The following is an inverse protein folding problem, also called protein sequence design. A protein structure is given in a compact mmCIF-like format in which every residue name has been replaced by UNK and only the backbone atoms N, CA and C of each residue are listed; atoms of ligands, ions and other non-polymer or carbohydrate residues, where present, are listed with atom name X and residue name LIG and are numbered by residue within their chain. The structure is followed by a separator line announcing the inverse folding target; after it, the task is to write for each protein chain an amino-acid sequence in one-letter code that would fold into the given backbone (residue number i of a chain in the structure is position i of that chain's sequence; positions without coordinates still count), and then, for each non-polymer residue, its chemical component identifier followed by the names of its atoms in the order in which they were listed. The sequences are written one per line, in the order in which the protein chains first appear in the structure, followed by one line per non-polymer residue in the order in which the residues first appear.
data_IF_261533142994
#
_entry.id   IF_261533142994
#
_cell.length_a   1.000
_cell.length_b   1.000
_cell.length_c   1.000
_cell.angle_alpha   90.00
_cell.angle_beta   90.00
_cell.angle_gamma   90.00
#
_symmetry.space_group_name_H-M   'P 1'
#
loop_
_entity.id
_entity.type
_entity.pdbx_description
1 polymer ?
#
# COMPACT_ATOMS: atom_id res chain seq x y z
N UNK A 1 22.70 6.85 2.72
CA UNK A 1 21.96 6.45 2.05
C UNK A 1 20.71 6.68 3.02
N UNK A 2 19.36 7.80 2.36
CA UNK A 2 17.92 7.76 2.69
C UNK A 2 16.85 6.58 2.23
N UNK A 3 16.33 6.19 2.84
CA UNK A 3 15.53 5.84 2.46
C UNK A 3 13.72 6.45 2.58
N UNK A 4 13.05 6.62 1.59
CA UNK A 4 11.74 7.16 1.91
C UNK A 4 10.45 6.55 1.13
N UNK A 5 10.10 6.55 2.04
CA UNK A 5 9.07 5.19 1.72
C UNK A 5 7.50 6.15 2.01
N UNK A 6 6.91 5.79 0.22
CA UNK A 6 6.20 6.48 0.09
C UNK A 6 4.82 5.80 -0.63
N UNK A 7 3.92 5.97 -0.29
CA UNK A 7 2.42 4.74 0.20
C UNK A 7 1.24 6.23 -0.03
N UNK A 8 0.04 5.78 -1.12
CA UNK A 8 -1.38 6.08 -0.71
C UNK A 8 -1.92 5.91 0.40
N UNK A 9 -2.82 6.34 1.29
CA UNK A 9 -3.47 5.66 1.93
C UNK A 9 -5.17 6.40 1.71
N UNK A 10 -6.22 5.57 2.83
CA UNK A 10 -7.13 5.89 2.73
C UNK A 10 -7.72 5.97 4.09
N UNK A 11 -7.96 4.24 4.97
CA UNK A 11 -8.83 4.59 6.39
C UNK A 11 -8.03 3.13 6.53
N UNK A 12 -7.05 2.80 6.33
CA UNK A 12 -6.42 1.54 7.03
C UNK A 12 -5.45 2.18 8.26
N UNK A 13 -6.39 2.56 9.35
CA UNK A 13 -5.30 3.14 10.24
C UNK A 13 -4.63 2.15 11.18
N UNK A 14 -5.14 0.81 11.44
CA UNK A 14 -4.26 0.03 12.02
C UNK A 14 -2.99 -0.64 11.62
N UNK A 15 -3.10 -0.32 10.12
CA UNK A 15 -2.02 -1.06 9.28
C UNK A 15 -1.37 0.36 9.05
N UNK A 16 -1.60 1.50 9.14
CA UNK A 16 -0.71 2.59 9.08
C UNK A 16 -0.26 2.92 10.18
N UNK A 17 -0.33 2.47 11.42
CA UNK A 17 0.53 2.25 12.87
C UNK A 17 1.46 0.96 12.55
N UNK A 18 1.14 0.42 12.17
CA UNK A 18 1.86 -0.74 12.15
C UNK A 18 2.90 -0.79 11.31
N UNK A 19 2.72 0.23 9.76
CA UNK A 19 3.57 0.05 9.17
C UNK A 19 4.74 1.28 9.68
N UNK A 20 4.21 2.29 10.00
CA UNK A 20 5.05 3.53 10.96
C UNK A 20 6.40 2.86 12.04
N UNK A 21 5.47 2.14 12.67
CA UNK A 21 6.18 1.43 13.98
C UNK A 21 7.29 0.55 13.72
N UNK A 22 6.94 -0.25 12.34
CA UNK A 22 8.04 -1.48 11.97
C UNK A 22 9.34 -0.98 11.77
N UNK A 23 8.72 0.37 10.52
CA UNK A 23 9.62 0.86 9.25
C UNK A 23 10.36 2.06 10.18
N UNK A 24 10.31 2.42 11.10
CA UNK A 24 10.23 4.14 11.91
C UNK A 24 11.94 3.99 11.78
N UNK A 25 12.67 2.80 12.18
CA UNK A 25 14.09 2.68 12.31
C UNK A 25 14.63 2.43 11.05
N UNK A 26 14.08 1.97 10.00
CA UNK A 26 14.31 1.84 8.74
C UNK A 26 14.35 2.97 7.34
N UNK A 27 13.33 3.75 7.86
CA UNK A 27 13.33 4.93 6.55
C UNK A 27 13.38 6.36 7.22
N UNK A 28 13.81 6.93 6.54
CA UNK A 28 14.22 8.69 6.84
C UNK A 28 12.82 9.48 7.00
N UNK A 29 12.15 9.33 6.14
CA UNK A 29 10.27 9.57 5.74
C UNK A 29 9.67 9.28 5.50
N UNK A 30 8.61 9.43 5.60
CA UNK A 30 7.45 8.65 5.06
C UNK A 30 6.34 9.73 4.47
N UNK A 31 5.96 9.32 3.15
CA UNK A 31 5.19 10.25 2.20
C UNK A 31 4.07 9.64 1.92
N UNK A 32 2.80 9.78 3.60
CA UNK A 32 1.51 10.01 3.26
C UNK A 32 1.48 10.35 2.20
N UNK A 33 0.42 10.17 1.41
CA UNK A 33 -0.33 10.52 0.20
C UNK A 33 -1.94 9.95 0.46
N UNK A 34 -2.97 10.78 0.99
CA UNK A 34 -3.86 10.85 1.26
C UNK A 34 -5.33 12.07 0.14
N UNK A 35 -6.47 11.73 0.03
CA UNK A 35 -7.32 12.77 -0.83
C UNK A 35 -8.37 12.49 -0.57
N UNK A 36 -9.22 13.88 -0.36
CA UNK A 36 -10.23 14.49 0.01
C UNK A 36 -11.19 14.05 -0.46
N UNK A 37 -11.00 13.06 -1.82
CA UNK A 37 -12.05 12.14 -2.06
C UNK A 37 -12.19 11.11 -2.38
N UNK A 38 -12.29 9.81 -2.40
CA UNK A 38 -12.58 7.99 -2.68
C UNK A 38 -11.91 8.44 -3.96
N UNK A 39 -11.65 7.32 -5.26
CA UNK A 39 -11.64 6.97 -6.49
C UNK A 39 -12.64 6.67 -6.96
N UNK A 40 -13.87 6.88 -6.49
CA UNK A 40 -14.84 7.03 -7.24
C UNK A 40 -15.01 8.26 -6.67
N UNK A 41 -14.87 9.42 -6.68
CA UNK A 41 -15.46 10.69 -6.44
C UNK A 41 -16.03 11.19 -5.30
N UNK A 42 -16.63 10.46 -4.12
CA UNK A 42 -16.87 10.95 -3.18
C UNK A 42 -15.98 11.83 -1.97
N UNK A 43 -16.79 12.80 -1.44
CA UNK A 43 -16.26 13.67 -1.09
C UNK A 43 -15.75 13.04 0.65
N UNK A 44 -14.54 12.77 1.18
CA UNK A 44 -14.44 12.48 2.61
C UNK A 44 -13.45 13.40 3.40
N UNK A 45 -13.32 12.83 4.78
CA UNK A 45 -12.73 13.27 5.87
C UNK A 45 -11.57 12.94 5.34
N UNK A 46 -9.83 13.94 5.84
CA UNK A 46 -8.78 13.07 5.86
C UNK A 46 -8.67 12.09 6.95
N UNK A 47 -8.43 10.94 6.77
CA UNK A 47 -8.34 9.98 7.88
C UNK A 47 -7.22 10.01 8.86
N UNK A 48 -5.80 10.58 8.07
CA UNK A 48 -5.10 10.96 9.34
C UNK A 48 -4.96 12.01 10.14
N UNK A 49 -5.39 13.17 9.28
CA UNK A 49 -5.82 14.42 10.07
C UNK A 49 -6.60 14.14 11.34
N UNK A 50 -7.91 13.09 11.10
CA UNK A 50 -8.66 12.75 11.87
C UNK A 50 -8.06 12.34 13.59
N UNK A 51 -7.03 11.80 13.29
CA UNK A 51 -6.41 10.58 13.98
C UNK A 51 -4.96 10.73 14.01
N UNK A 52 -4.43 11.76 13.94
CA UNK A 52 -3.14 12.22 13.61
C UNK A 52 -2.85 12.16 15.42
N UNK A 53 -2.86 12.49 16.39
CA UNK A 53 -2.74 12.40 17.89
C UNK A 53 -2.28 10.68 17.94
N UNK A 54 -2.26 9.74 17.49
CA UNK A 54 -2.47 8.39 17.14
C UNK A 54 -0.67 8.38 16.77
N UNK A 55 -0.58 9.06 16.12
CA UNK A 55 1.08 8.89 14.83
C UNK A 55 2.21 10.15 15.54
N UNK A 56 1.62 11.10 16.91
CA UNK A 56 2.85 11.65 17.06
C UNK A 56 4.18 11.37 17.45
N UNK A 57 4.38 10.11 17.42
CA UNK A 57 5.92 9.31 17.83
C UNK A 57 6.32 9.61 16.99
N UNK A 58 6.07 9.82 15.31
CA UNK A 58 6.24 9.86 14.22
C UNK A 58 6.30 11.20 13.14
N UNK A 59 5.51 11.82 13.77
CA UNK A 59 5.27 13.04 13.23
C UNK A 59 6.61 14.02 12.46
N UNK A 60 7.79 14.00 12.99
CA UNK A 60 9.09 14.29 12.47
C UNK A 60 9.20 13.48 11.45
N UNK A 61 8.94 12.53 10.95
CA UNK A 61 9.18 12.08 9.80
C UNK A 61 7.97 12.01 8.30
N UNK A 62 6.91 12.40 8.96
CA UNK A 62 5.65 11.87 7.98
C UNK A 62 5.39 13.91 6.96
N UNK A 63 5.34 13.12 6.28
CA UNK A 63 4.80 14.32 5.00
C UNK A 63 3.70 13.76 4.55
N UNK A 64 2.89 14.48 5.19
CA UNK A 64 1.54 14.02 4.51
C UNK A 64 1.30 15.10 3.51
N UNK A 65 1.06 14.52 2.37
CA UNK A 65 0.44 14.97 1.23
C UNK A 65 -1.49 14.33 1.51
N UNK A 66 -2.35 15.94 1.52
CA UNK A 66 -3.30 16.03 1.04
C UNK A 66 -3.31 16.64 -0.43
N UNK A 67 -4.26 16.08 -1.20
CA UNK A 67 -4.95 15.97 -2.45
C UNK A 67 -6.00 16.25 -2.48
N UNK A 68 -6.63 17.43 -2.97
CA UNK A 68 -7.74 18.39 -2.40
C UNK A 68 -8.32 18.59 -4.30
N UNK A 69 -7.11 18.06 -5.28
CA UNK A 69 -7.73 18.15 -6.33
C UNK A 69 -7.94 17.03 -7.22
N UNK A 70 -8.22 15.80 -7.20
CA UNK A 70 -8.68 14.50 -7.83
C UNK A 70 -9.32 15.10 -9.03
N UNK A 71 -9.06 14.91 -10.35
CA UNK A 71 -9.57 15.33 -11.79
C UNK A 71 -10.82 14.88 -11.86
N UNK A 72 -11.56 13.99 -11.13
CA UNK A 72 -13.18 13.38 -11.21
C UNK A 72 -13.62 12.99 -9.99
N UNK A 73 -14.55 13.77 -10.10
CA UNK A 73 -15.44 13.86 -8.62
C UNK A 73 -17.03 13.89 -8.77
N UNK A 74 -17.71 13.19 -8.06
CA UNK A 74 -19.07 13.11 -8.20
C UNK A 74 -19.49 14.62 -8.31
N UNK A 75 -21.06 14.04 -9.37
CA UNK A 75 -21.86 13.61 -9.50
C UNK A 75 -21.41 13.08 -11.00
N UNK A 76 -20.13 14.03 -11.44
CA UNK A 76 -19.66 13.96 -12.83
C UNK A 76 -19.02 12.91 -13.07
N UNK A 77 -18.03 11.70 -12.21
CA UNK A 77 -17.40 10.92 -12.76
C UNK A 77 -17.85 9.99 -13.44
N UNK A 78 -17.24 9.29 -14.26
CA UNK A 78 -17.55 8.46 -15.85
C UNK A 78 -17.18 6.85 -15.40
N UNK A 79 -17.49 5.95 -14.36
CA UNK A 79 -16.81 4.28 -14.12
C UNK A 79 -16.92 3.72 -15.39
N UNK A 80 -17.77 4.38 -16.91
CA UNK A 80 -17.74 3.23 -17.85
C UNK A 80 -16.03 4.18 -18.43
N UNK A 81 -16.24 4.80 -18.28
CA UNK A 81 -14.52 5.34 -18.54
C UNK A 81 -13.43 5.79 -17.96
N UNK A 82 -13.58 4.64 -16.42
CA UNK A 82 -12.46 4.20 -16.10
C UNK A 82 -12.26 5.43 -15.55
N UNK A 83 -12.44 6.26 -15.20
CA UNK A 83 -12.01 7.65 -14.33
C UNK A 83 -11.58 7.79 -13.10
N UNK A 84 -12.57 6.05 -12.49
CA UNK A 84 -11.97 5.97 -10.74
C UNK A 84 -10.19 5.41 -11.12
N UNK A 85 -9.99 4.97 -11.84
CA UNK A 85 -8.67 4.52 -12.02
C UNK A 85 -7.66 5.61 -12.31
N UNK A 86 -8.28 6.48 -12.98
CA UNK A 86 -6.93 7.94 -13.06
C UNK A 86 -7.53 9.00 -12.26
N UNK A 87 -8.24 8.91 -11.28
CA UNK A 87 -8.06 9.24 -9.87
C UNK A 87 -7.26 8.36 -8.74
N UNK A 88 -6.79 7.45 -8.84
CA UNK A 88 -6.19 6.53 -8.05
C UNK A 88 -4.63 6.61 -9.02
N UNK A 89 -4.76 6.53 -9.91
CA UNK A 89 -3.00 7.68 -10.72
C UNK A 89 -2.82 8.48 -10.48
N UNK A 90 -3.78 9.39 -10.39
CA UNK A 90 -3.31 10.96 -9.60
C UNK A 90 -3.17 10.94 -8.56
N UNK A 91 -3.65 10.42 -7.81
CA UNK A 91 -3.63 10.50 -6.26
C UNK A 91 -2.01 9.94 -6.08
N UNK A 92 -1.18 8.50 -6.42
CA UNK A 92 -0.58 8.08 -6.50
C UNK A 92 0.74 9.19 -7.22
N UNK A 93 0.53 9.49 -8.05
CA UNK A 93 1.72 10.59 -8.45
C UNK A 93 1.62 11.55 -7.71
N UNK A 94 0.83 12.17 -6.81
CA UNK A 94 0.89 13.23 -5.65
C UNK A 94 2.62 13.08 -5.01
N UNK A 95 2.61 11.30 -5.10
CA UNK A 95 4.39 11.38 -4.07
C UNK A 95 5.48 12.16 -4.74
N UNK A 96 4.89 12.75 -5.90
CA UNK A 96 5.64 13.80 -6.39
C UNK A 96 6.01 15.13 -5.59
N UNK A 97 4.49 15.16 -4.76
CA UNK A 97 4.74 16.67 -3.90
C UNK A 97 5.10 16.34 -3.08
N UNK A 98 5.33 15.33 -1.87
CA UNK A 98 5.97 14.45 -1.23
C UNK A 98 7.70 14.95 -1.53
N UNK A 99 8.38 14.23 -2.63
CA UNK A 99 9.19 14.09 -3.08
C UNK A 99 9.82 15.40 -3.15
N UNK A 100 9.11 16.71 -3.66
CA UNK A 100 9.71 18.18 -3.81
C UNK A 100 9.94 18.32 -2.36
N UNK A 101 9.14 18.64 -1.36
CA UNK A 101 9.34 18.66 -0.24
C UNK A 101 10.70 18.29 0.57
N UNK A 102 10.77 16.98 0.61
CA UNK A 102 12.03 16.51 1.41
C UNK A 102 13.17 16.59 0.47
N UNK A 103 12.96 17.05 -0.58
CA UNK A 103 14.32 17.71 -1.67
C UNK A 103 14.39 19.02 -0.95
N UNK A 104 13.50 19.75 -0.76
CA UNK A 104 13.92 21.41 -0.49
C UNK A 104 14.35 21.22 1.15
N UNK A 105 13.30 20.44 1.98
CA UNK A 105 14.04 20.61 3.44
C UNK A 105 15.17 20.05 3.64
N UNK A 106 15.35 18.63 3.29
CA UNK A 106 16.74 17.54 3.74
C UNK A 106 17.66 17.12 2.47
N UNK A 107 17.23 17.39 1.65
CA UNK A 107 17.90 16.90 0.37
C UNK A 107 17.85 15.64 -0.33
N UNK A 108 18.06 15.27 -0.94
CA UNK A 108 17.89 13.77 -2.02
C UNK A 108 18.93 13.99 -2.79
N UNK A 109 19.85 12.74 -2.24
CA UNK A 109 21.10 11.96 -2.89
C UNK A 109 20.77 11.20 -4.22
N UNK A 110 21.50 11.02 -5.16
CA UNK A 110 21.23 10.29 -5.97
C UNK A 110 21.09 8.64 -5.76
N UNK A 111 22.08 8.18 -4.58
CA UNK A 111 21.93 7.13 -3.75
C UNK A 111 20.72 6.84 -3.11
N UNK A 112 20.01 7.75 -2.61
CA UNK A 112 18.92 7.47 -2.14
C UNK A 112 17.63 6.60 -2.62
N UNK A 113 16.85 6.04 -2.28
CA UNK A 113 15.78 5.14 -2.63
C UNK A 113 14.25 5.42 -1.93
N UNK A 114 13.86 5.53 -2.76
CA UNK A 114 12.34 5.92 -3.38
C UNK A 114 11.29 4.42 -2.96
N UNK A 115 10.63 4.31 -2.04
CA UNK A 115 9.95 3.15 -2.05
C UNK A 115 8.50 3.58 -2.72
N UNK A 116 7.86 2.71 -3.26
CA UNK A 116 6.59 3.38 -4.03
C UNK A 116 5.31 1.93 -3.90
N UNK A 117 4.51 1.89 -3.00
CA UNK A 117 3.46 1.19 -2.33
C UNK A 117 2.45 1.68 -1.85
N UNK A 118 1.52 1.08 -1.38
CA UNK A 118 0.27 0.96 -0.86
C UNK A 118 0.31 1.06 0.62
N UNK A 119 -0.28 1.27 1.59
CA UNK A 119 -0.88 1.46 3.06
C UNK A 119 -0.53 -0.43 3.28
N UNK A 120 -1.13 -0.92 3.02
CA UNK A 120 -1.16 -2.32 3.13
C UNK A 120 -0.26 -3.18 2.25
N UNK A 121 0.79 -2.53 1.83
CA UNK A 121 1.60 -3.21 1.65
C UNK A 121 3.43 -3.21 2.09
N UNK A 122 3.21 -3.52 2.96
CA UNK A 122 4.57 -3.64 4.53
C UNK A 122 5.94 -4.48 3.87
N UNK A 123 6.56 -3.20 3.50
CA UNK A 123 8.21 -3.44 3.19
C UNK A 123 8.87 -4.14 4.23
N UNK A 124 9.46 -5.29 3.88
CA UNK A 124 10.74 -6.08 4.86
C UNK A 124 11.52 -5.33 5.81
N UNK A 125 11.68 -4.76 6.91
CA UNK A 125 12.65 -3.99 7.40
C UNK A 125 13.75 -4.87 7.56
N UNK A 126 13.84 -6.02 7.41
CA UNK A 126 15.50 -6.97 7.33
C UNK A 126 16.06 -6.24 5.73
N UNK A 127 15.05 -6.87 5.09
CA UNK A 127 15.26 -6.44 3.34
C UNK A 127 15.85 -4.53 3.50
N UNK A 128 14.98 -4.14 4.45
CA UNK A 128 15.36 -2.53 4.06
C UNK A 128 16.69 -2.18 4.86
N UNK A 129 17.20 -2.85 6.29
CA UNK A 129 18.64 -2.91 6.38
C UNK A 129 19.38 -3.32 5.36
N UNK A 130 19.18 -4.42 4.48
CA UNK A 130 20.30 -4.80 3.63
C UNK A 130 20.30 -3.48 2.63
N UNK A 131 19.41 -3.24 2.35
CA UNK A 131 19.86 -2.01 0.90
C UNK A 131 19.81 -0.92 1.63
N UNK A 132 19.84 -0.61 3.60
CA UNK A 132 20.70 0.70 3.71
C UNK A 132 21.78 0.67 4.21
N UNK A 133 22.68 -0.62 4.44
CA UNK A 133 23.86 -0.99 4.49
C UNK A 133 24.74 -1.05 2.81
N UNK A 134 23.89 -1.17 1.55
CA UNK A 134 24.37 -0.97 0.97
C UNK A 134 25.11 -2.51 0.60
N UNK A 135 24.44 -4.03 1.06
CA UNK A 135 24.68 -5.44 0.63
C UNK A 135 23.57 -5.21 -0.62
N UNK A 136 21.96 -4.97 -0.77
CA UNK A 136 21.24 -4.66 -1.63
C UNK A 136 21.20 -3.25 -1.93
N UNK A 137 22.33 -3.78 -3.42
CA UNK A 137 21.98 -1.95 -4.37
C UNK A 137 20.25 -1.71 -5.48
N UNK A 138 19.79 -0.49 -4.89
CA UNK A 138 19.18 -0.41 -5.80
C UNK A 138 19.25 0.43 -7.38
N UNK A 139 18.37 0.23 -8.43
CA UNK A 139 18.69 0.73 -9.80
C UNK A 139 17.06 0.77 -9.97
N UNK A 140 15.71 -0.36 -10.20
CA UNK A 140 14.94 -0.41 -9.71
C UNK A 140 14.41 -1.80 -9.62
N UNK A 141 13.78 -2.07 -8.86
CA UNK A 141 13.82 -3.39 -7.90
C UNK A 141 12.01 -3.32 -7.92
N UNK A 142 11.35 -4.94 -8.09
CA UNK A 142 10.14 -5.46 -7.26
C UNK A 142 10.51 -5.95 -5.67
N UNK A 143 10.29 -5.34 -5.23
CA UNK A 143 9.63 -6.35 -3.76
C UNK A 143 8.53 -7.27 -3.98
N UNK A 144 9.29 -8.57 -4.01
CA UNK A 144 8.05 -9.65 -3.75
C UNK A 144 7.72 -9.65 -2.44
N UNK A 145 6.05 -9.82 -2.22
CA UNK A 145 5.63 -9.59 -1.42
C UNK A 145 5.07 -11.09 -0.75
N UNK A 146 5.00 -11.48 0.34
CA UNK A 146 3.60 -12.59 1.15
C UNK A 146 2.07 -11.73 0.86
N UNK A 147 1.45 -12.59 0.07
CA UNK A 147 0.04 -11.74 -0.03
C UNK A 147 -0.76 -12.39 1.16
N UNK A 148 -1.41 -11.90 2.07
CA UNK A 148 -2.50 -12.70 2.92
C UNK A 148 -3.39 -11.40 2.33
N UNK A 149 -5.19 -11.92 2.75
CA UNK A 149 -6.37 -11.72 2.01
C UNK A 149 -6.85 -10.80 3.28
N UNK A 150 -7.51 -11.61 4.18
CA UNK A 150 -8.37 -11.29 5.24
C UNK A 150 -7.16 -10.88 6.69
N UNK A 151 -6.48 -12.10 6.89
CA UNK A 151 -5.83 -12.27 8.45
C UNK A 151 -4.51 -12.93 7.73
N UNK A 152 -3.62 -12.95 8.35
CA UNK A 152 -2.27 -14.07 8.88
C UNK A 152 -2.29 -15.16 8.68
N UNK A 153 -3.42 -15.84 8.45
CA UNK A 153 -3.76 -17.52 8.36
C UNK A 153 -4.13 -17.54 6.87
N UNK A 154 -4.88 -16.39 6.12
CA UNK A 154 -5.76 -16.53 4.98
C UNK A 154 -4.39 -15.92 3.83
N UNK A 155 -3.32 -16.94 3.63
CA UNK A 155 -2.47 -16.41 1.99
C UNK A 155 -3.02 -17.05 1.21
N UNK A 156 -2.69 -15.88 0.31
CA UNK A 156 -2.77 -15.97 -1.30
C UNK A 156 -1.30 -17.17 -1.45
N UNK A 157 -1.51 -17.94 -2.85
CA UNK A 157 -0.60 -19.37 -3.30
C UNK A 157 0.20 -18.20 -4.27
N UNK A 158 -0.26 -16.77 -4.99
CA UNK A 158 0.78 -15.76 -5.68
C UNK A 158 0.83 -15.17 -4.73
N UNK A 159 2.22 -14.61 -5.46
CA UNK A 159 3.24 -13.49 -4.79
C UNK A 159 2.55 -12.09 -4.99
N UNK A 160 2.28 -10.89 -4.39
CA UNK A 160 2.32 -10.11 -4.45
C UNK A 160 3.60 -8.79 -5.14
N UNK A 161 3.80 -8.39 -6.52
CA UNK A 161 4.80 -7.96 -6.92
C UNK A 161 4.80 -6.34 -7.60
N UNK A 162 3.66 -5.66 -6.59
CA UNK A 162 3.79 -4.29 -7.55
C UNK A 162 4.33 -3.37 -6.44
N UNK A 163 4.59 -3.39 -5.44
CA UNK A 163 5.44 -2.55 -4.83
C UNK A 163 6.63 -2.68 -5.08
N UNK A 164 7.20 -1.37 -4.98
CA UNK A 164 8.59 -0.89 -5.97
C UNK A 164 9.56 -0.55 -5.23
N UNK A 165 11.46 -0.51 -5.31
CA UNK A 165 12.49 0.04 -4.33
C UNK A 165 12.82 1.15 -6.19
N UNK A 166 13.30 2.40 -6.02
CA UNK A 166 14.15 3.09 -7.20
C UNK A 166 15.01 3.86 -6.44
N UNK A 167 16.16 3.83 -7.13
CA UNK A 167 17.03 4.70 -6.65
C UNK A 167 16.67 6.46 -7.09
N UNK A 168 16.56 7.32 -6.49
CA UNK A 168 16.49 8.67 -7.15
C UNK A 168 17.09 8.80 -8.11
N UNK A 169 18.82 8.57 -8.25
CA UNK A 169 18.92 8.52 -9.91
C UNK A 169 18.49 7.90 -10.85
N UNK A 170 17.62 6.19 -10.94
CA UNK A 170 16.83 5.78 -11.62
C UNK A 170 15.47 6.92 -11.79
N UNK A 171 14.93 6.59 -10.98
CA UNK A 171 14.00 7.85 -10.68
C UNK A 171 14.24 9.29 -11.47
N UNK A 172 15.34 9.89 -11.22
CA UNK A 172 15.31 11.25 -12.51
C UNK A 172 15.67 10.65 -14.16
N UNK A 173 16.47 9.81 -14.45
CA UNK A 173 16.56 9.08 -15.85
C UNK A 173 15.84 8.84 -16.32
N UNK A 174 14.75 7.55 -15.90
CA UNK A 174 13.27 7.53 -16.35
C UNK A 174 12.55 8.55 -16.69
N UNK A 175 12.04 9.83 -16.03
CA UNK A 175 11.45 11.08 -15.89
C UNK A 175 10.11 10.52 -15.99
N UNK A 176 10.05 9.85 -15.49
CA UNK A 176 8.16 8.96 -15.88
C UNK A 176 7.13 9.12 -14.32
N UNK A 177 5.87 9.24 -14.62
CA UNK A 177 5.08 9.60 -13.30
C UNK A 177 5.17 8.19 -12.70
N UNK A 178 5.35 8.22 -10.76
CA UNK A 178 5.02 7.04 -9.97
C UNK A 178 4.38 6.05 -10.28
N UNK A 179 3.10 6.41 -10.67
CA UNK A 179 2.02 4.89 -10.67
C UNK A 179 2.84 4.70 -12.46
N UNK A 180 3.62 4.97 -12.97
CA UNK A 180 4.38 3.94 -14.26
C UNK A 180 5.37 3.38 -13.55
N UNK A 181 6.17 3.71 -12.52
CA UNK A 181 6.83 2.74 -11.93
C UNK A 181 6.38 1.94 -10.97
N UNK A 182 5.31 2.17 -10.53
CA UNK A 182 4.66 0.69 -9.71
C UNK A 182 4.42 -0.44 -10.99
N UNK A 183 3.98 0.24 -12.41
CA UNK A 183 3.84 -0.69 -13.01
C UNK A 183 4.98 -0.98 -13.97
N UNK A 184 5.97 -0.74 -14.17
CA UNK A 184 7.05 -0.71 -14.85
C UNK A 184 7.64 -2.59 -15.26
N UNK A 185 6.99 -3.26 -14.36
CA UNK A 185 7.08 -4.70 -14.54
C UNK A 185 6.45 -5.52 -15.64
N UNK A 186 5.70 -4.20 -16.25
CA UNK A 186 4.11 -4.72 -17.13
C UNK A 186 5.07 -4.70 -18.22
N UNK A 187 5.70 -3.79 -18.80
CA UNK A 187 6.46 -3.18 -19.91
C UNK A 187 7.74 -3.44 -20.24
N UNK A 188 8.80 -3.73 -18.85
CA UNK A 188 10.15 -3.95 -19.01
C UNK A 188 10.38 -4.81 -17.92
N UNK A 189 11.50 -5.87 -18.03
CA UNK A 189 12.16 -6.52 -16.98
C UNK A 189 12.23 -5.59 -16.01
N UNK A 190 12.33 -6.00 -14.75
CA UNK A 190 12.14 -5.19 -13.47
C UNK A 190 12.92 -6.53 -12.32
N UNK A 191 13.87 -6.44 -11.99
CA UNK A 191 14.48 -7.36 -11.04
C UNK A 191 14.07 -7.51 -9.75
N UNK A 192 14.06 -8.87 -9.29
CA UNK A 192 12.85 -8.70 -8.25
C UNK A 192 14.11 -8.85 -6.53
N UNK A 193 13.61 -8.36 -5.82
CA UNK A 193 13.96 -8.52 -4.28
C UNK A 193 13.20 -9.84 -3.39
N UNK A 194 13.80 -10.93 -3.26
CA UNK A 194 12.63 -11.89 -2.69
C UNK A 194 12.40 -10.98 -1.03
N UNK A 195 11.64 -11.93 -0.49
CA UNK A 195 11.45 -11.53 1.37
C UNK A 195 11.33 -9.77 1.32
N UNK A 196 10.45 -9.27 -0.33
CA UNK A 196 10.47 -7.64 -0.01
C UNK A 196 9.35 -7.44 0.87
N UNK A 197 8.23 -8.21 1.56
CA UNK A 197 7.68 -7.57 3.08
C UNK A 197 6.26 -8.40 2.50
N UNK A 198 5.30 -7.80 3.03
CA UNK A 198 4.17 -8.31 2.97
C UNK A 198 2.72 -7.28 2.49
N UNK A 199 1.53 -7.75 1.80
CA UNK A 199 0.65 -7.17 1.17
C UNK A 199 -0.69 -7.96 2.43
N UNK A 200 -1.02 -7.16 2.84
CA UNK A 200 -1.89 -7.11 3.98
C UNK A 200 -3.62 -6.29 3.05
N UNK A 201 -3.73 -7.49 2.16
CA UNK A 201 -5.18 -6.12 1.72
C UNK A 201 -6.31 -5.89 2.00
N UNK A 202 -7.40 -7.13 2.91
CA UNK A 202 -8.74 -7.24 3.51
C UNK A 202 -8.29 -7.45 4.77
N UNK A 203 -7.25 -6.96 5.86
CA UNK A 203 -7.36 -6.69 6.79
C UNK A 203 -8.44 -5.58 8.08
N UNK A 204 -9.66 -5.74 8.04
CA UNK A 204 -10.51 -5.11 9.26
C UNK A 204 -11.55 -6.45 8.55
N UNK A 205 -12.62 -5.61 9.61
CA UNK A 205 -13.99 -6.45 9.75
C UNK A 205 -15.17 -6.61 8.17
N UNK A 206 -16.24 -6.96 8.23
CA UNK A 206 -16.94 -6.78 6.93
C UNK A 206 -17.29 -6.02 6.78
N UNK A 207 -17.21 -4.91 8.04
CA UNK A 207 -18.19 -3.36 7.46
C UNK A 207 -17.13 -2.41 6.72
N UNK A 208 -15.50 -2.49 7.38
CA UNK A 208 -14.40 -2.25 6.53
C UNK A 208 -14.18 -2.81 4.69
N UNK A 209 -13.93 -4.25 4.75
CA UNK A 209 -14.54 -4.35 3.78
C UNK A 209 -15.32 -3.81 2.91
N UNK A 210 -16.50 -3.70 2.94
CA UNK A 210 -17.57 -3.16 2.41
C UNK A 210 -17.51 -2.08 1.93
N UNK A 211 -16.87 -1.18 2.63
CA UNK A 211 -16.20 0.14 2.70
C UNK A 211 -15.55 -0.07 1.79
N UNK A 212 -14.37 -0.63 1.56
CA UNK A 212 -13.22 -0.54 0.42
C UNK A 212 -13.92 -0.90 -1.03
N UNK A 213 -14.28 -2.07 -1.05
CA UNK A 213 -15.11 -2.12 -2.21
C UNK A 213 -16.01 -1.24 -2.97
N UNK A 214 -16.97 -0.47 -1.86
CA UNK A 214 -17.58 0.96 -2.92
C UNK A 214 -17.02 1.77 -2.98
N UNK A 215 -15.49 2.07 -2.36
CA UNK A 215 -14.93 3.11 -2.63
C UNK A 215 -13.51 3.20 -3.71
N UNK A 216 -13.10 2.02 -3.65
CA UNK A 216 -12.11 1.84 -4.54
C UNK A 216 -12.57 2.10 -5.98
N UNK A 217 -11.07 1.58 -7.05
CA UNK A 217 -11.06 1.80 -8.42
C UNK A 217 -11.61 0.74 -8.92
N UNK A 218 -11.49 -0.72 -8.24
CA UNK A 218 -12.64 -2.00 -9.21
C UNK A 218 -13.91 -2.49 -9.14
N UNK A 219 -14.56 -1.34 -9.71
CA UNK A 219 -15.92 -0.75 -9.49
C UNK A 219 -16.89 -1.88 -9.93
N UNK A 220 -16.26 -2.75 -10.80
CA UNK A 220 -16.94 -4.04 -11.77
C UNK A 220 -16.98 -5.42 -10.63
N UNK A 221 -16.80 -4.72 -8.86
CA UNK A 221 -16.95 -5.85 -7.68
C UNK A 221 -18.04 -4.74 -6.73
N UNK A 222 -18.24 -3.51 -6.87
CA UNK A 222 -19.31 -3.29 -6.16
C UNK A 222 -20.90 -3.50 -6.31
N UNK A 223 -21.22 -4.58 -6.38
CA UNK A 223 -22.52 -5.10 -6.72
C UNK A 223 -23.03 -6.10 -5.31
N UNK A 224 -24.26 -6.25 -4.98
CA UNK A 224 -24.71 -6.30 -4.02
C UNK A 224 -23.90 -8.15 -3.62
N UNK A 225 -23.83 -9.02 -4.69
CA UNK A 225 -22.98 -10.05 -4.11
C UNK A 225 -21.74 -10.16 -3.53
N UNK A 226 -20.90 -8.66 -3.49
CA UNK A 226 -19.74 -8.90 -2.88
C UNK A 226 -19.82 -7.79 -2.19
N UNK A 227 -21.07 -6.94 -1.97
CA UNK A 227 -21.21 -5.96 -0.71
C UNK A 227 -21.71 -6.40 0.37
N UNK A 228 -22.73 -7.58 0.03
CA UNK A 228 -23.75 -8.08 1.54
C UNK A 228 -22.75 -8.64 2.32
N UNK A 229 -22.76 -8.40 3.36
CA UNK A 229 -22.27 -8.42 4.94
C UNK A 229 -22.25 -9.66 5.38
N UNK A 230 -23.46 -10.41 5.55
CA UNK A 230 -23.13 -11.64 5.78
C UNK A 230 -22.12 -13.07 4.48
N UNK A 231 -22.30 -12.67 3.25
CA UNK A 231 -21.77 -12.93 2.39
C UNK A 231 -20.19 -12.77 2.67
N UNK A 232 -19.93 -12.07 2.94
CA UNK A 232 -18.33 -11.49 3.15
C UNK A 232 -18.11 -11.70 4.56
N UNK A 233 -18.84 -11.80 5.56
CA UNK A 233 -18.18 -12.38 6.75
C UNK A 233 -18.07 -13.95 6.27
N UNK A 234 -18.97 -14.88 5.56
CA UNK A 234 -18.99 -16.23 5.25
C UNK A 234 -17.49 -16.71 4.60
N UNK A 235 -17.55 -15.68 3.94
CA UNK A 235 -16.01 -15.48 3.12
C UNK A 235 -14.85 -15.94 3.72
N UNK A 236 -15.01 -14.77 4.57
CA UNK A 236 -13.70 -14.60 5.44
C UNK A 236 -13.58 -15.85 6.08
N UNK A 237 -14.81 -16.34 6.87
CA UNK A 237 -14.67 -17.48 7.69
C UNK A 237 -14.11 -18.44 7.07
N UNK A 238 -14.36 -18.79 5.88
CA UNK A 238 -14.11 -20.20 5.23
C UNK A 238 -13.11 -19.63 4.24
N UNK A 239 -11.78 -18.49 4.33
CA UNK A 239 -10.65 -18.27 4.19
C UNK A 239 -11.30 -18.25 1.98
N UNK A 240 -11.94 -18.17 1.65
CA UNK A 240 -12.28 -17.53 0.52
C UNK A 240 -12.00 -16.31 -0.57
N UNK A 241 -12.05 -16.48 -1.30
CA UNK A 241 -11.78 -15.61 -2.48
C UNK A 241 -13.14 -14.52 -2.45
N UNK A 242 -13.23 -13.26 -2.04
CA UNK A 242 -13.97 -12.45 -1.87
C UNK A 242 -15.05 -12.16 -3.49
N UNK A 243 -14.50 -12.47 -4.23
CA UNK A 243 -14.87 -11.69 -5.95
C UNK A 243 -15.65 -13.27 -6.18
N UNK A 244 -15.74 -14.54 -5.81
CA UNK A 244 -15.42 -15.78 -6.39
C UNK A 244 -14.25 -16.41 -7.73
N UNK A 245 -13.13 -15.36 -7.81
CA UNK A 245 -12.79 -15.42 -8.97
C UNK A 245 -12.07 -17.08 -9.22
N UNK A 246 -12.42 -17.23 -10.59
CA UNK A 246 -12.41 -18.69 -10.45
C UNK A 246 -10.55 -19.16 -10.85
N UNK A 247 -10.18 -19.95 -10.32
CA UNK A 247 -8.61 -20.58 -10.40
C UNK A 247 -7.96 -19.77 -8.65
N UNK A 248 -8.29 -18.70 -8.30
CA UNK A 248 -7.90 -18.04 -7.04
C UNK A 248 -8.36 -18.63 -5.66
N UNK A 249 -6.93 -19.12 -5.21
CA UNK A 249 -7.22 -19.90 -3.93
C UNK A 249 -6.29 -19.33 -2.90
N UNK A 250 -6.97 -19.43 -1.51
CA UNK A 250 -6.46 -18.95 -0.26
C UNK A 250 -5.96 -19.82 0.31
N UNK A 251 -4.86 -20.63 0.49
CA UNK A 251 -4.23 -21.55 1.55
C UNK A 251 -4.28 -21.38 3.08
N UNK A 252 -5.14 -21.89 3.80
CA UNK A 252 -5.14 -21.51 5.56
C UNK A 252 -4.02 -21.93 6.01
N UNK A 253 -3.12 -21.31 6.18
CA UNK A 253 -1.84 -21.59 7.03
C UNK A 253 -1.76 -21.16 8.30
N UNK A 254 -1.47 -22.39 8.75
CA UNK A 254 -1.14 -22.04 10.65
C UNK A 254 0.29 -20.47 10.50
N UNK A 255 -0.13 -19.72 11.47
CA UNK A 255 1.32 -18.67 11.67
C UNK A 255 1.97 -19.80 12.60
N UNK A 256 2.19 -20.71 12.88
CA UNK A 256 2.95 -21.58 13.66
C UNK A 256 4.12 -22.13 13.22
N UNK A 257 3.46 -22.51 11.68
CA UNK A 257 4.03 -22.97 10.17
C UNK A 257 4.91 -22.10 8.87
N UNK A 258 4.69 -20.46 9.52
CA UNK A 258 5.10 -19.94 8.51
C UNK A 258 6.13 -18.86 9.24
N UNK A 259 7.41 -19.38 8.76
CA UNK A 259 8.74 -18.50 8.78
C UNK A 259 9.08 -17.43 8.44
N UNK A 260 8.12 -16.99 7.31
CA UNK A 260 8.01 -15.69 7.23
C UNK A 260 7.05 -14.45 7.01
N UNK A 261 6.76 -14.66 8.54
CA UNK A 261 5.24 -13.73 8.75
C UNK A 261 6.17 -12.48 9.19
N UNK A 262 4.75 -11.11 8.66
CA UNK A 262 5.47 -10.17 9.00
C UNK A 262 6.11 -9.55 11.04
N UNK A 263 6.73 -8.56 11.00
CA UNK A 263 7.70 -8.52 12.44
C UNK A 263 6.67 -7.96 13.19
N UNK A 264 6.70 -8.73 14.61
CA UNK A 264 5.69 -7.60 15.75
C UNK A 264 4.32 -8.07 15.48
N UNK A 265 3.56 -9.04 14.61
CA UNK A 265 2.38 -9.12 14.15
C UNK A 265 1.70 -9.29 15.16
N UNK A 266 2.49 -9.97 16.65
CA UNK A 266 1.27 -10.76 17.85
C UNK A 266 1.28 -8.97 18.33
N UNK A 267 1.58 -8.21 18.24
CA UNK A 267 1.39 -6.69 19.46
C UNK A 267 0.67 -5.84 18.40
N UNK A 268 0.76 -5.86 16.98
CA UNK A 268 -0.39 -4.62 15.80
C UNK A 268 -1.14 -5.37 15.48
N UNK A 269 -0.77 -6.66 15.16
CA UNK A 269 -1.96 -7.56 13.90
C UNK A 269 -2.56 -8.43 15.26
N UNK A 270 -2.79 -8.42 16.40
CA UNK A 270 -3.13 -9.07 16.81
C UNK A 270 -4.66 -9.55 17.05
N UNK A 271 -5.44 -9.17 16.39
CA UNK A 271 -7.04 -9.12 16.13
C UNK A 271 -7.05 -10.19 14.18
N UNK A 272 -5.81 -10.14 14.15
CA UNK A 272 -5.72 -10.90 12.54
C UNK A 272 -5.03 -11.76 13.13
N UNK A 273 -4.47 -12.30 13.88
CA UNK A 273 -4.39 -14.05 14.00
C UNK A 273 -5.32 -14.85 14.65
N UNK A 274 -6.15 -14.93 13.57
CA UNK A 274 -6.82 -16.75 14.08
C UNK A 274 -6.17 -17.97 14.30
#
# INVERSE_FOLDING_TARGET
MKIIDCFTFYNELDLLRYRLAILDSYVDYFILVEATHSHTGIEKSCTYDDYKELFEEYQDKIIHIIVDDLPFKQPNINISKKQQWDNEIFQRNCIQRGIKQVKSRHGILEDDVLLISDVDEIPDPETLALIKTGEIKIDIQQLVQDFYYYNLTSKMAEKWCFAKAVSYKKYLELNIHFHDIRMYNRTNDCEKIEKGGWHLSYFGDKYFIRNKIQNFKHQQFNQEKYTDLDKIEERMNASIDLYERPGVKLNKKSTGDNDYLPPSYSSYLKNYIT
#
